data_IF_420184445214
#
_entry.id   IF_420184445214
#
_cell.length_a   1.000
_cell.length_b   1.000
_cell.length_c   1.000
_cell.angle_alpha   90.00
_cell.angle_beta   90.00
_cell.angle_gamma   90.00
#
_symmetry.space_group_name_H-M   'P 1'
#
loop_
_entity.id
_entity.type
_entity.pdbx_description
1 polymer ?
#
# COMPACT_ATOMS: atom_id res chain seq x y z
N UNK A 1 -7.07 16.95 5.14
CA UNK A 1 -6.47 16.62 6.33
C UNK A 1 -5.57 15.85 5.94
N UNK A 2 -4.49 16.55 6.79
CA UNK A 2 -2.76 15.77 6.94
C UNK A 2 -3.00 14.63 7.89
N UNK A 3 -2.07 13.62 7.30
CA UNK A 3 -1.97 12.05 8.46
C UNK A 3 -1.07 11.59 8.01
N UNK A 4 -0.15 10.95 8.95
CA UNK A 4 1.30 10.27 9.03
C UNK A 4 0.53 8.91 8.72
N UNK A 5 1.83 8.28 8.64
CA UNK A 5 1.60 6.35 8.24
C UNK A 5 1.87 6.39 10.03
N UNK A 6 2.50 7.22 10.07
CA UNK A 6 2.42 6.27 12.16
C UNK A 6 1.78 6.32 12.87
N UNK A 7 0.47 7.59 12.44
CA UNK A 7 -0.67 7.79 13.08
C UNK A 7 -1.91 6.80 12.46
N UNK A 8 -1.88 5.59 11.49
CA UNK A 8 -2.93 4.96 11.27
C UNK A 8 -3.80 4.36 12.08
N UNK A 9 -3.23 3.21 12.98
CA UNK A 9 -3.25 3.04 14.00
C UNK A 9 -4.50 3.23 15.03
N UNK A 10 -4.13 4.37 15.08
CA UNK A 10 -5.08 5.36 16.16
C UNK A 10 -6.58 5.66 15.01
N UNK A 11 -6.08 6.72 14.34
CA UNK A 11 -6.66 7.89 13.71
C UNK A 11 -7.75 7.24 12.39
N UNK A 12 -7.17 5.89 11.74
CA UNK A 12 -8.24 5.27 10.01
C UNK A 12 -9.73 5.20 11.23
N UNK A 13 -9.76 4.74 12.43
CA UNK A 13 -10.75 4.43 13.15
C UNK A 13 -11.91 5.71 13.32
N UNK A 14 -11.51 6.66 13.06
CA UNK A 14 -12.19 8.14 13.05
C UNK A 14 -12.45 8.98 11.45
N UNK A 15 -11.84 8.12 10.82
CA UNK A 15 -12.46 8.68 9.51
C UNK A 15 -13.36 7.91 8.89
N UNK A 16 -13.84 8.69 7.94
CA UNK A 16 -15.18 8.97 6.87
C UNK A 16 -15.47 8.73 5.96
N UNK A 17 -15.97 7.99 5.04
CA UNK A 17 -16.24 7.64 3.57
C UNK A 17 -16.25 9.18 3.34
N UNK A 18 -15.68 9.81 1.84
CA UNK A 18 -15.45 11.28 1.72
C UNK A 18 -14.47 12.09 1.97
N UNK A 19 -14.19 11.93 3.26
CA UNK A 19 -12.64 12.44 3.88
C UNK A 19 -11.49 12.46 2.26
N UNK A 20 -11.40 13.46 2.45
CA UNK A 20 -9.79 13.91 1.58
C UNK A 20 -8.50 13.77 2.73
N UNK A 21 -7.62 13.08 2.33
CA UNK A 21 -6.44 12.50 3.23
C UNK A 21 -5.20 13.31 2.49
N UNK A 22 -4.45 13.82 3.17
CA UNK A 22 -3.15 13.84 2.55
C UNK A 22 -2.37 12.73 3.29
N UNK A 23 -1.54 12.07 3.12
CA UNK A 23 -0.95 10.69 3.61
C UNK A 23 0.54 10.97 3.16
N UNK A 24 1.45 11.09 4.51
CA UNK A 24 3.16 11.50 4.17
C UNK A 24 3.80 10.13 5.30
N UNK A 25 4.23 10.02 5.38
CA UNK A 25 5.13 8.69 5.69
C UNK A 25 5.68 7.30 4.66
N UNK A 26 6.20 6.63 5.26
CA UNK A 26 6.42 5.34 4.56
C UNK A 26 5.00 4.37 4.21
N UNK A 27 5.31 4.05 3.27
CA UNK A 27 4.16 3.59 2.29
C UNK A 27 5.13 2.06 2.01
N UNK A 28 4.64 1.09 1.67
CA UNK A 28 5.21 -0.57 0.82
C UNK A 28 4.58 -0.35 -0.19
N UNK A 29 5.04 -0.25 -1.43
CA UNK A 29 4.33 -0.78 -2.73
C UNK A 29 4.28 -2.35 -3.28
N UNK A 30 3.19 -2.70 -3.18
CA UNK A 30 2.74 -4.02 -3.25
C UNK A 30 1.85 -4.24 -4.37
N UNK A 31 2.08 -5.58 -5.20
CA UNK A 31 1.25 -5.38 -6.41
C UNK A 31 1.01 -6.98 -5.98
N UNK A 32 0.09 -7.94 -7.15
CA UNK A 32 -0.20 -9.28 -7.03
C UNK A 32 1.07 -10.14 -7.25
N UNK A 33 2.14 -10.02 -7.39
CA UNK A 33 3.02 -11.13 -7.54
C UNK A 33 4.05 -11.09 -6.15
N UNK A 34 3.82 -9.86 -5.52
CA UNK A 34 4.78 -9.26 -4.29
C UNK A 34 3.56 -10.31 -3.20
N UNK A 35 2.17 -9.69 -3.46
CA UNK A 35 1.49 -10.49 -2.61
C UNK A 35 1.18 -12.00 -2.46
N UNK A 36 0.98 -12.40 -3.03
CA UNK A 36 1.86 -14.13 -3.20
C UNK A 36 2.97 -14.37 -2.76
N UNK A 37 3.86 -13.57 -3.20
CA UNK A 37 5.15 -14.08 -1.96
C UNK A 37 4.84 -13.47 -0.72
N UNK A 38 4.63 -12.79 -0.37
CA UNK A 38 4.38 -12.26 1.34
C UNK A 38 3.14 -13.44 2.00
N UNK A 39 2.27 -14.01 1.18
CA UNK A 39 1.51 -15.08 1.59
C UNK A 39 2.49 -16.24 1.66
N UNK A 40 2.85 -16.59 0.72
CA UNK A 40 3.68 -17.95 0.83
C UNK A 40 4.94 -17.94 1.87
N UNK A 41 5.22 -16.52 2.33
CA UNK A 41 6.43 -16.27 3.41
C UNK A 41 5.48 -16.36 4.85
N UNK A 42 3.85 -16.49 4.93
CA UNK A 42 3.18 -16.62 6.09
C UNK A 42 2.66 -17.86 5.69
N UNK A 43 2.85 -19.03 5.25
CA UNK A 43 2.36 -19.92 5.12
C UNK A 43 3.44 -21.27 5.49
N UNK A 44 4.46 -20.46 5.32
CA UNK A 44 5.92 -21.22 5.39
C UNK A 44 6.60 -20.37 6.85
N UNK A 45 5.65 -20.04 7.54
CA UNK A 45 6.19 -19.34 8.37
C UNK A 45 7.65 -18.61 8.43
N UNK A 46 8.06 -18.03 7.88
CA UNK A 46 9.46 -17.56 7.11
C UNK A 46 9.12 -15.78 7.60
N UNK A 47 10.06 -15.20 7.75
CA UNK A 47 10.22 -14.01 8.03
C UNK A 47 9.52 -13.02 7.12
N UNK A 48 8.93 -11.92 7.40
CA UNK A 48 8.60 -11.70 6.43
C UNK A 48 9.24 -9.91 6.23
N UNK A 49 9.03 -9.27 5.26
CA UNK A 49 10.03 -8.13 4.74
C UNK A 49 10.02 -6.86 5.39
N UNK A 50 9.11 -6.93 5.62
CA UNK A 50 8.50 -5.72 6.85
C UNK A 50 7.21 -6.06 7.81
N UNK A 51 7.63 -4.99 8.95
CA UNK A 51 6.49 -5.58 10.33
C UNK A 51 4.98 -5.13 9.26
N UNK A 52 4.06 -5.76 9.29
CA UNK A 52 2.32 -6.04 8.44
C UNK A 52 1.83 -5.19 9.30
N UNK A 53 1.94 -4.90 11.11
CA UNK A 53 1.44 -4.54 12.10
C UNK A 53 1.85 -2.14 12.13
N UNK A 54 0.31 -1.97 11.71
CA UNK A 54 0.41 -0.71 11.62
C UNK A 54 0.85 0.40 10.33
N UNK A 55 1.15 -0.86 9.11
CA UNK A 55 1.81 -0.45 7.86
C UNK A 55 0.60 -0.21 7.11
N UNK A 56 0.94 0.57 5.25
CA UNK A 56 0.00 0.95 4.95
C UNK A 56 0.50 0.14 3.43
N UNK A 57 -0.30 -0.50 2.71
CA UNK A 57 0.41 -0.86 1.53
C UNK A 57 -0.68 0.31 0.48
N UNK A 58 0.05 0.34 -0.85
CA UNK A 58 -0.18 1.12 -2.01
C UNK A 58 0.14 0.11 -3.37
N UNK A 59 -1.34 -0.30 -3.79
CA UNK A 59 -0.98 -0.96 -4.97
C UNK A 59 -0.80 -0.65 -6.30
N UNK A 60 0.77 -0.18 -6.20
CA UNK A 60 1.09 0.30 -7.44
C UNK A 60 2.60 -0.75 -7.34
N UNK A 61 2.56 -0.21 -9.13
CA UNK A 61 3.74 -1.40 -9.91
C UNK A 61 4.72 0.07 -10.37
N UNK A 62 5.43 0.38 -9.73
CA UNK A 62 6.37 1.97 -10.70
C UNK A 62 6.58 1.15 -12.10
N UNK A 63 7.10 1.90 -12.80
CA UNK A 63 7.91 2.32 -13.83
C UNK A 63 9.45 2.24 -13.66
N UNK A 64 10.20 1.88 -14.61
CA UNK A 64 11.61 2.43 -14.42
C UNK A 64 11.85 3.67 -14.02
N UNK A 65 12.97 3.84 -13.45
CA UNK A 65 13.17 5.21 -12.32
C UNK A 65 13.83 5.39 -13.76
N UNK A 66 13.27 7.42 -13.80
CA UNK A 66 14.72 8.39 -14.47
C UNK A 66 15.63 8.68 -13.86
N UNK A 67 16.18 9.20 -14.86
CA UNK A 67 17.76 10.26 -13.82
C UNK A 67 16.92 10.94 -13.01
N UNK A 68 17.67 11.67 -12.08
CA UNK A 68 17.24 12.67 -10.99
C UNK A 68 15.76 12.93 -10.28
N UNK A 69 14.87 11.18 -10.26
CA UNK A 69 14.13 11.15 -9.25
C UNK A 69 13.79 9.68 -8.71
N UNK A 70 13.25 9.59 -7.44
CA UNK A 70 13.15 8.90 -6.66
C UNK A 70 12.33 7.44 -7.23
N UNK A 71 11.60 7.83 -7.81
CA UNK A 71 10.65 6.70 -9.02
C UNK A 71 10.50 6.68 -9.86
N UNK A 72 10.04 6.04 -10.56
CA UNK A 72 9.21 6.35 -12.12
C UNK A 72 7.60 6.65 -11.98
N UNK A 73 6.58 6.48 -12.82
CA UNK A 73 5.50 6.96 -12.74
C UNK A 73 4.49 5.24 -11.78
N UNK A 74 3.85 5.83 -10.91
CA UNK A 74 3.63 5.18 -9.61
C UNK A 74 2.28 5.31 -9.53
N UNK A 75 0.95 4.34 -10.54
CA UNK A 75 -0.25 4.83 -10.28
C UNK A 75 -1.09 3.98 -9.57
N UNK A 76 -1.84 3.98 -8.95
CA UNK A 76 -2.78 2.93 -8.37
C UNK A 76 -3.09 1.72 -9.22
N UNK A 77 -2.90 0.51 -9.26
CA UNK A 77 -3.55 -0.55 -9.45
C UNK A 77 -5.16 -1.21 -9.57
N UNK A 78 -5.59 -1.86 -9.91
CA UNK A 78 -6.65 -2.56 -9.50
C UNK A 78 -6.72 -3.25 -8.67
N UNK A 79 -7.45 -2.26 -7.05
CA UNK A 79 -6.94 -2.89 -5.22
C UNK A 79 -8.33 -4.87 -5.49
N UNK A 80 -9.04 -4.59 -6.62
CA UNK A 80 -9.61 -6.50 -6.45
C UNK A 80 -8.61 -7.81 -6.58
N UNK A 81 -7.89 -7.24 -7.38
CA UNK A 81 -6.79 -8.30 -7.67
C UNK A 81 -6.29 -8.80 -6.16
N UNK A 82 -5.96 -7.65 -5.84
CA UNK A 82 -5.32 -8.35 -4.17
C UNK A 82 -6.17 -8.54 -3.04
N UNK A 83 -7.62 -8.71 -3.47
CA UNK A 83 -8.89 -9.76 -2.34
C UNK A 83 -8.51 -10.65 -2.07
N UNK A 84 -8.05 -12.00 -2.70
CA UNK A 84 -7.55 -12.60 -1.84
C UNK A 84 -6.45 -12.77 -0.87
N UNK A 85 -5.69 -11.87 -0.79
CA UNK A 85 -4.66 -11.39 0.24
C UNK A 85 -4.90 -10.59 1.26
N UNK A 86 -5.86 -9.59 0.94
CA UNK A 86 -6.13 -8.58 2.19
C UNK A 86 -6.51 -8.76 3.04
N UNK A 87 -7.52 -9.81 3.41
CA UNK A 87 -7.73 -9.90 4.77
C UNK A 87 -7.07 -11.21 5.64
N UNK A 88 -6.04 -11.35 5.40
CA UNK A 88 -4.99 -12.33 5.89
C UNK A 88 -4.25 -11.00 6.37
N UNK A 89 -3.63 -10.10 5.94
CA UNK A 89 -2.84 -9.07 6.06
C UNK A 89 -3.69 -7.78 6.67
N UNK A 90 -4.99 -7.70 6.75
CA UNK A 90 -6.06 -7.13 7.84
C UNK A 90 -5.75 -7.33 9.04
N UNK A 91 -6.00 -8.76 9.00
CA UNK A 91 -5.99 -9.59 10.43
C UNK A 91 -4.54 -9.79 11.65
N UNK A 92 -3.40 -10.14 10.27
CA UNK A 92 -2.29 -9.12 10.87
C UNK A 92 -1.70 -7.72 11.37
N UNK A 93 -2.91 -7.04 11.41
CA UNK A 93 -2.59 -5.95 11.90
C UNK A 93 -2.43 -4.57 10.47
N UNK A 94 -2.46 -4.91 9.38
CA UNK A 94 -2.38 -4.07 8.90
C UNK A 94 -3.33 -2.94 8.77
N UNK A 95 -3.02 -1.31 8.81
CA UNK A 95 -3.69 -0.38 9.14
C UNK A 95 -4.27 0.21 7.67
N UNK A 96 -3.66 0.27 6.64
CA UNK A 96 -4.21 0.65 5.48
C UNK A 96 -3.79 -0.38 3.86
N UNK A 97 -4.91 0.48 3.35
CA UNK A 97 -4.32 0.04 1.69
C UNK A 97 -4.82 1.05 0.94
N UNK A 98 -3.92 1.48 -0.02
CA UNK A 98 -3.96 2.66 -0.97
C UNK A 98 -4.14 1.75 -2.35
N UNK A 99 -5.15 2.17 -3.42
CA UNK A 99 -5.58 1.69 -4.73
C UNK A 99 -7.06 2.56 -5.39
N UNK A 100 -7.71 1.51 -6.36
CA UNK A 100 -8.88 1.87 -7.04
C UNK A 100 -9.69 0.94 -7.12
N UNK A 101 -10.78 1.32 -7.19
CA UNK A 101 -11.87 0.56 -7.91
C UNK A 101 -12.43 -0.21 -6.22
N UNK A 102 -13.32 -1.06 -6.33
CA UNK A 102 -14.15 -1.65 -5.40
C UNK A 102 -13.65 -2.51 -4.83
N UNK A 103 -14.13 -3.08 -3.70
CA UNK A 103 -13.09 -4.17 -2.61
C UNK A 103 -14.63 -5.70 -2.33
N UNK A 104 -13.86 -6.51 -2.25
CA UNK A 104 -15.39 -7.82 -2.33
C UNK A 104 -15.79 -7.81 -0.84
N UNK A 105 -16.93 -8.24 -0.06
CA UNK A 105 -17.38 -8.27 0.86
C UNK A 105 -16.22 -8.71 2.14
N UNK A 106 -15.81 -9.45 1.87
CA UNK A 106 -14.94 -10.32 2.55
C UNK A 106 -14.23 -9.57 3.35
N UNK A 107 -13.14 -8.50 2.17
CA UNK A 107 -12.49 -7.37 2.43
C UNK A 107 -12.89 -6.54 3.36
N UNK A 108 -14.15 -5.63 3.04
CA UNK A 108 -14.83 -4.72 3.68
C UNK A 108 -15.44 -5.38 5.54
N UNK A 109 -15.28 -6.22 5.37
CA UNK A 109 -15.78 -7.22 6.82
C UNK A 109 -13.99 -7.00 7.27
N UNK A 110 -13.61 -7.25 6.79
CA UNK A 110 -11.60 -7.64 7.37
C UNK A 110 -11.38 -6.15 7.56
N UNK A 111 -11.69 -5.01 6.98
CA UNK A 111 -11.63 -3.86 7.14
C UNK A 111 -12.55 -3.49 8.85
N UNK A 112 -13.73 -3.67 8.40
CA UNK A 112 -14.14 -3.33 9.83
C UNK A 112 -13.81 -4.10 10.89
N UNK A 113 -13.65 -5.07 11.08
CA UNK A 113 -13.16 -6.06 12.22
C UNK A 113 -11.30 -5.58 12.63
N UNK A 114 -10.81 -5.18 12.03
CA UNK A 114 -9.66 -4.71 12.00
C UNK A 114 -9.33 -2.99 12.27
N UNK A 115 -10.44 -2.33 12.21
CA UNK A 115 -10.57 -1.03 12.24
C UNK A 115 -9.75 -0.16 11.40
N UNK A 116 -9.28 -0.71 10.34
CA UNK A 116 -8.34 -0.04 9.08
C UNK A 116 -9.10 0.42 8.40
N UNK A 117 -7.91 1.11 7.34
CA UNK A 117 -8.85 1.94 6.19
C UNK A 117 -8.37 1.57 4.63
N UNK A 118 -9.16 2.08 3.65
CA UNK A 118 -9.25 1.67 2.22
C UNK A 118 -9.24 3.08 1.85
N UNK A 119 -8.07 3.91 1.39
CA UNK A 119 -7.73 5.24 0.25
C UNK A 119 -8.11 4.79 -1.03
N UNK A 120 -8.56 6.12 -1.86
CA UNK A 120 -8.98 5.36 -3.19
C UNK A 120 -8.26 6.37 -3.59
N UNK A 121 -7.02 6.54 -4.39
CA UNK A 121 -6.12 7.08 -5.14
C UNK A 121 -6.56 7.60 -6.56
N UNK A 122 -6.64 8.44 -7.25
CA UNK A 122 -7.02 9.04 -8.43
C UNK A 122 -6.41 7.90 -9.57
N UNK A 123 -7.13 7.28 -10.02
CA UNK A 123 -6.46 6.91 -11.22
C UNK A 123 -5.59 7.59 -12.57
N UNK A 124 -4.88 7.55 -13.09
CA UNK A 124 -4.34 7.97 -14.03
C UNK A 124 -3.00 9.13 -13.39
N UNK A 125 -3.11 9.44 -11.94
CA UNK A 125 -2.03 11.03 -11.76
C UNK A 125 -0.81 10.09 -11.14
N UNK A 126 -0.38 8.35 -11.73
CA UNK A 126 1.20 7.96 -11.67
C UNK A 126 2.20 8.97 -11.86
N UNK A 127 2.31 9.63 -12.95
CA UNK A 127 3.14 11.07 -12.47
C UNK A 127 2.92 12.11 -11.78
N UNK A 128 2.24 12.13 -11.25
CA UNK A 128 1.91 13.02 -10.64
C UNK A 128 2.18 12.28 -9.13
N UNK A 129 1.65 11.23 -8.61
CA UNK A 129 2.24 10.62 -7.38
C UNK A 129 3.79 10.36 -7.09
N UNK A 130 4.38 9.99 -8.38
CA UNK A 130 6.41 9.93 -8.25
C UNK A 130 6.25 11.06 -7.63
N UNK A 131 6.10 12.22 -8.39
CA UNK A 131 6.81 13.65 -7.09
C UNK A 131 6.43 13.91 -6.24
N UNK A 132 5.40 12.88 -4.96
CA UNK A 132 5.36 13.35 -3.83
C UNK A 132 6.18 12.51 -3.21
N UNK A 133 6.94 11.34 -4.27
CA UNK A 133 7.56 10.11 -3.36
C UNK A 133 9.07 11.02 -2.90
N UNK A 134 10.02 10.88 -2.06
CA UNK A 134 11.53 11.69 -1.91
C UNK A 134 11.94 10.77 -1.66
N UNK A 135 11.80 9.63 -1.27
CA UNK A 135 13.03 8.29 -1.61
C UNK A 135 12.35 6.74 -1.47
N UNK A 136 13.26 6.13 -2.10
CA UNK A 136 12.55 4.91 -2.69
C UNK A 136 13.49 3.78 -2.40
N UNK A 137 13.60 2.38 -1.60
CA UNK A 137 14.13 1.60 -1.61
C UNK A 137 13.69 0.36 -1.89
N UNK A 138 14.35 -0.61 -2.50
CA UNK A 138 13.74 -1.94 -2.61
C UNK A 138 14.38 -2.97 -1.67
N UNK A 139 12.73 -3.31 -1.12
CA UNK A 139 13.47 -4.07 0.75
C UNK A 139 13.42 -5.35 0.38
N UNK A 140 12.66 -6.14 -0.72
CA UNK A 140 12.40 -7.55 -1.15
C UNK A 140 12.06 -8.09 -2.38
N UNK A 141 12.32 -9.31 -3.15
CA UNK A 141 11.83 -9.61 -4.38
C UNK A 141 12.35 -9.30 -5.31
N UNK A 142 14.20 -8.93 -5.65
CA UNK A 142 14.55 -8.14 -6.55
C UNK A 142 14.63 -8.83 -7.28
N UNK A 143 14.70 -9.85 -7.31
CA UNK A 143 15.25 -11.12 -8.63
C UNK A 143 13.87 -11.22 -10.04
N UNK A 144 12.79 -10.81 -9.99
CA UNK A 144 11.84 -10.07 -10.47
C UNK A 144 10.79 -9.22 -10.93
N UNK A 145 11.72 -8.55 -12.08
CA UNK A 145 11.52 -7.46 -12.63
C UNK A 145 10.09 -6.67 -12.37
N UNK A 146 8.91 -7.25 -12.03
CA UNK A 146 7.57 -6.33 -11.80
C UNK A 146 7.43 -7.01 -9.99
N UNK A 147 7.97 -7.94 -9.30
CA UNK A 147 7.42 -7.79 -7.65
C UNK A 147 8.37 -7.40 -6.53
N UNK A 148 9.07 -6.28 -6.93
CA UNK A 148 9.56 -5.19 -5.76
C UNK A 148 8.52 -5.00 -4.93
N UNK A 149 9.06 -5.17 -3.80
CA UNK A 149 8.20 -4.45 -2.51
C UNK A 149 9.36 -3.17 -2.36
N UNK A 150 8.52 -2.23 -2.32
CA UNK A 150 9.93 -0.66 -2.36
C UNK A 150 8.50 -0.04 -0.97
N UNK A 151 9.84 0.08 0.21
CA UNK A 151 9.54 1.31 0.95
C UNK A 151 9.50 2.67 0.48
N UNK A 152 8.65 3.99 0.61
CA UNK A 152 8.79 5.28 -0.08
C UNK A 152 8.16 5.83 0.91
N UNK A 153 9.21 6.88 1.18
CA UNK A 153 8.69 8.36 2.20
C UNK A 153 7.64 9.06 1.15
N UNK A 154 6.76 9.36 1.59
CA UNK A 154 6.01 10.18 0.66
C UNK A 154 5.41 11.41 1.57
N UNK A 155 5.42 12.53 0.48
CA UNK A 155 5.02 14.21 1.36
C UNK A 155 3.63 14.66 0.47
N UNK A 156 2.55 15.03 0.82
CA UNK A 156 1.15 15.22 -0.08
C UNK A 156 0.65 14.00 -0.43
N UNK A 157 -0.30 14.81 -1.31
CA UNK A 157 -1.22 14.16 -1.94
C UNK A 157 -1.03 12.94 -2.67
N UNK A 158 -1.52 11.50 -2.30
CA UNK A 158 -1.34 10.26 -2.66
C UNK A 158 -3.08 10.49 -3.12
#
# INVERSE_FOLDING_TARGET
>A
MELNTSELKEKAKTLRAGDKIELSGTVYTSRDAAHKRIKQLIDEGGELPFEIDGAAIYYAGPTGTKEGMAIGSCGPTTSGRMDPYAPLLLDMGLSAMIGKGERKPAVVDAIKRNGAVYFCAIGGAGALACQCITECEVIAFEAVSYTHLRAHETRGNL
#
